data_IF_282503951288
#
_entry.id   IF_282503951288
#
_cell.length_a   1.000
_cell.length_b   1.000
_cell.length_c   1.000
_cell.angle_alpha   90.00
_cell.angle_beta   90.00
_cell.angle_gamma   90.00
#
_symmetry.space_group_name_H-M   'P 1'
#
loop_
_entity.id
_entity.type
_entity.pdbx_description
1 polymer ?
#
# COMPACT_ATOMS: atom_id res chain seq x y z
N UNK A 1 -10.02 30.35 -9.09
CA UNK A 1 -9.53 28.79 -8.44
C UNK A 1 -8.53 27.91 -9.76
N UNK A 2 -7.85 27.14 -10.12
CA UNK A 2 -7.77 25.95 -11.04
C UNK A 2 -8.53 25.01 -10.57
N UNK A 3 -9.59 24.87 -11.47
CA UNK A 3 -10.50 23.43 -11.24
C UNK A 3 -10.05 21.95 -10.97
N UNK A 4 -8.90 21.97 -11.42
CA UNK A 4 -7.60 21.10 -11.30
C UNK A 4 -7.12 20.59 -9.31
N UNK A 5 -7.20 21.63 -8.63
CA UNK A 5 -6.79 22.21 -7.56
C UNK A 5 -7.82 21.52 -6.11
N UNK A 6 -7.64 20.62 -5.44
CA UNK A 6 -8.56 19.97 -4.18
C UNK A 6 -8.21 21.28 -3.69
N UNK A 7 -8.46 22.23 -2.28
CA UNK A 7 -8.15 23.20 -1.25
C UNK A 7 -9.34 22.28 0.03
N UNK A 8 -8.52 21.82 1.15
CA UNK A 8 -9.31 21.14 2.50
C UNK A 8 -8.69 21.80 3.94
N UNK A 9 -9.32 21.83 4.99
CA UNK A 9 -8.79 21.86 5.99
C UNK A 9 -9.03 20.77 7.12
N UNK A 10 -7.61 20.39 7.65
CA UNK A 10 -7.26 19.55 8.91
C UNK A 10 -7.75 20.18 10.41
N UNK A 11 -8.17 19.09 10.66
CA UNK A 11 -8.15 20.21 12.25
C UNK A 11 -7.69 18.68 13.00
N UNK A 12 -6.82 18.09 13.98
CA UNK A 12 -7.06 17.20 14.73
C UNK A 12 -7.78 16.67 15.85
N UNK A 13 -8.20 15.24 15.68
CA UNK A 13 -9.80 15.12 16.57
C UNK A 13 -9.17 15.79 18.20
N UNK A 14 -8.45 15.26 18.45
CA UNK A 14 -7.65 15.34 19.86
C UNK A 14 -7.37 17.09 20.38
N UNK A 15 -7.02 17.92 19.25
CA UNK A 15 -7.35 19.44 19.74
C UNK A 15 -7.87 20.13 18.59
N UNK A 16 -8.72 20.08 18.38
CA UNK A 16 -9.37 20.79 17.07
C UNK A 16 -8.89 23.10 17.19
N UNK A 17 -8.69 22.68 18.42
CA UNK A 17 -8.71 24.34 18.48
C UNK A 17 -7.24 24.81 18.48
N UNK A 18 -6.02 23.85 18.09
CA UNK A 18 -4.58 24.60 17.97
C UNK A 18 -3.82 23.85 16.98
N UNK A 19 -4.23 23.36 16.01
CA UNK A 19 -4.14 22.63 14.95
C UNK A 19 -4.67 22.41 13.95
N UNK A 20 -5.07 23.56 13.24
CA UNK A 20 -5.43 23.63 11.72
C UNK A 20 -4.71 23.37 11.22
N UNK A 21 -5.04 22.81 10.02
CA UNK A 21 -4.08 22.44 8.65
C UNK A 21 -4.92 22.78 7.22
N UNK A 22 -4.64 23.92 6.80
CA UNK A 22 -4.29 24.04 5.22
C UNK A 22 -4.12 23.33 4.56
N UNK A 23 -5.06 22.44 3.80
CA UNK A 23 -4.15 21.19 3.23
C UNK A 23 -4.54 21.89 1.70
N UNK A 24 -3.88 21.24 0.57
CA UNK A 24 -3.70 21.41 -1.14
C UNK A 24 -3.08 20.27 -1.92
N UNK A 25 -4.04 19.67 -2.75
CA UNK A 25 -3.84 18.89 -3.62
C UNK A 25 -3.86 18.82 -5.39
N UNK A 26 -2.96 18.81 -5.99
CA UNK A 26 -3.60 18.94 -7.40
C UNK A 26 -4.12 17.58 -7.68
N UNK A 27 -5.14 17.24 -8.67
CA UNK A 27 -5.95 16.31 -8.64
C UNK A 27 -5.01 15.76 -9.92
N UNK A 28 -4.46 16.25 -10.72
CA UNK A 28 -4.00 15.62 -12.34
C UNK A 28 -2.26 16.11 -12.02
N UNK A 29 -1.78 15.30 -11.35
CA UNK A 29 -0.18 15.57 -11.48
C UNK A 29 0.25 15.44 -12.71
N UNK A 30 -0.26 14.78 -14.03
CA UNK A 30 0.41 14.81 -14.81
C UNK A 30 0.72 16.47 -15.79
N UNK A 31 -1.06 16.99 -15.78
CA UNK A 31 -1.01 18.62 -15.60
C UNK A 31 -0.04 19.34 -15.24
N UNK A 32 0.18 19.24 -14.28
CA UNK A 32 1.46 19.76 -13.68
C UNK A 32 3.14 19.73 -13.84
N UNK A 33 3.63 18.33 -14.32
CA UNK A 33 4.58 18.08 -14.97
C UNK A 33 4.77 18.85 -16.10
N UNK A 34 3.63 18.61 -17.25
CA UNK A 34 3.58 19.03 -18.55
C UNK A 34 3.74 20.48 -18.25
N UNK A 35 3.26 21.44 -17.62
CA UNK A 35 3.16 22.73 -17.32
C UNK A 35 4.47 23.49 -16.77
N UNK A 36 4.62 22.68 -15.64
CA UNK A 36 6.47 22.77 -14.89
C UNK A 36 7.28 22.30 -15.00
N UNK A 37 7.43 20.87 -15.76
CA UNK A 37 8.90 19.94 -15.76
C UNK A 37 9.23 19.99 -17.19
N UNK A 38 8.06 18.82 -18.23
CA UNK A 38 8.64 18.89 -19.31
C UNK A 38 9.21 19.76 -20.25
N UNK A 39 8.90 20.70 -20.34
CA UNK A 39 9.09 22.07 -21.31
C UNK A 39 10.54 22.55 -20.92
N UNK A 40 11.43 21.73 -19.79
CA UNK A 40 12.69 22.56 -19.33
C UNK A 40 13.77 21.39 -19.55
N UNK A 41 13.35 20.39 -19.82
CA UNK A 41 14.14 19.17 -20.19
C UNK A 41 13.87 18.96 -21.84
N UNK A 42 15.41 18.72 -22.69
CA UNK A 42 14.98 18.30 -23.97
C UNK A 42 14.95 16.84 -23.71
N UNK A 43 15.42 16.05 -23.03
CA UNK A 43 15.31 14.67 -22.65
C UNK A 43 14.60 13.84 -21.35
N UNK A 44 13.71 13.30 -21.01
CA UNK A 44 13.50 12.84 -19.93
C UNK A 44 13.58 11.44 -20.05
N UNK A 45 13.81 10.51 -19.11
CA UNK A 45 13.88 9.10 -18.87
C UNK A 45 13.29 8.82 -17.51
N UNK A 46 12.22 8.49 -17.91
CA UNK A 46 11.27 8.01 -16.35
C UNK A 46 11.48 5.74 -16.39
N UNK A 47 12.12 5.94 -15.31
CA UNK A 47 12.42 4.48 -14.36
C UNK A 47 11.84 4.15 -13.38
N UNK A 48 11.88 2.75 -12.96
CA UNK A 48 11.34 2.12 -11.72
C UNK A 48 10.86 0.73 -11.54
N UNK A 49 11.09 -0.10 -10.83
CA UNK A 49 10.41 -1.18 -10.55
C UNK A 49 9.61 -1.53 -11.17
N UNK A 50 7.99 -0.81 -11.34
CA UNK A 50 7.40 -1.32 -11.69
C UNK A 50 6.55 0.35 -11.87
N UNK A 51 7.13 1.02 -13.14
CA UNK A 51 5.95 1.88 -13.65
C UNK A 51 4.63 1.56 -13.97
N UNK A 52 4.81 0.64 -14.87
CA UNK A 52 3.84 -0.22 -15.59
C UNK A 52 3.39 -1.49 -16.24
N UNK A 53 2.24 -1.62 -15.81
CA UNK A 53 1.94 -3.10 -16.22
C UNK A 53 1.62 -3.43 -17.88
N UNK A 54 1.63 -4.62 -18.68
CA UNK A 54 0.81 -5.01 -20.07
C UNK A 54 -0.65 -3.96 -19.80
N UNK A 55 -1.29 -4.25 -18.82
CA UNK A 55 -2.85 -3.60 -18.47
C UNK A 55 -2.67 -2.13 -18.10
N UNK A 56 -1.79 -1.70 -17.65
CA UNK A 56 -1.70 0.05 -16.74
C UNK A 56 -0.86 0.74 -17.67
N UNK A 57 -0.14 -0.08 -18.84
CA UNK A 57 1.05 1.06 -20.17
C UNK A 57 -0.48 2.41 -20.26
N UNK A 58 -1.05 2.26 -20.54
CA UNK A 58 -2.49 3.82 -21.26
C UNK A 58 -2.38 4.48 -20.37
N UNK A 59 -2.66 3.73 -18.59
CA UNK A 59 -3.31 4.45 -17.82
C UNK A 59 -2.21 5.50 -17.22
N UNK A 60 -0.84 4.37 -17.06
CA UNK A 60 0.46 5.74 -16.61
C UNK A 60 0.45 6.87 -17.63
N UNK A 61 0.32 6.62 -19.09
CA UNK A 61 0.78 7.35 -19.90
C UNK A 61 -0.25 8.33 -19.75
N UNK A 62 -1.32 8.37 -19.40
CA UNK A 62 -2.57 9.25 -19.11
C UNK A 62 -2.44 9.93 -17.75
N UNK A 63 -2.09 9.28 -16.62
CA UNK A 63 -1.80 10.34 -15.42
C UNK A 63 -0.35 10.62 -15.90
N UNK A 64 0.13 10.52 -16.57
CA UNK A 64 1.69 11.32 -16.44
C UNK A 64 1.58 11.91 -17.70
N UNK A 65 0.36 12.52 -18.83
CA UNK A 65 0.31 13.14 -19.80
C UNK A 65 1.58 13.73 -20.81
N UNK A 66 2.15 11.78 -20.99
CA UNK A 66 2.87 11.08 -22.10
C UNK A 66 2.45 11.23 -23.19
N UNK A 67 3.09 11.46 -24.57
CA UNK A 67 2.39 11.12 -25.69
C UNK A 67 2.27 9.75 -25.78
N UNK A 68 1.34 9.26 -27.07
CA UNK A 68 1.61 7.75 -26.81
C UNK A 68 2.43 7.22 -27.77
N UNK A 69 3.31 7.42 -28.35
CA UNK A 69 3.91 7.62 -28.91
C UNK A 69 5.23 7.52 -28.55
N UNK A 70 5.35 8.38 -27.20
CA UNK A 70 6.77 7.59 -26.04
C UNK A 70 7.32 6.12 -25.97
N UNK A 71 8.44 6.17 -26.21
CA UNK A 71 9.48 5.22 -26.15
C UNK A 71 9.47 4.35 -24.85
N UNK A 72 8.60 3.28 -24.77
CA UNK A 72 8.35 2.18 -23.78
C UNK A 72 9.97 1.11 -23.96
N UNK A 73 10.57 0.64 -23.00
CA UNK A 73 10.74 -0.48 -22.57
C UNK A 73 10.27 -1.28 -21.31
N UNK A 74 10.36 -2.56 -21.23
CA UNK A 74 10.33 -3.30 -20.04
C UNK A 74 11.34 -4.35 -20.14
N UNK A 75 11.98 -4.61 -19.12
CA UNK A 75 13.48 -5.48 -18.76
C UNK A 75 12.59 -6.50 -17.99
N UNK A 76 12.52 -8.09 -18.32
CA UNK A 76 12.42 -9.27 -17.36
C UNK A 76 12.90 -8.96 -16.35
N UNK A 77 12.44 -9.48 -15.14
CA UNK A 77 12.81 -9.53 -14.14
C UNK A 77 13.74 -11.28 -14.54
N UNK A 78 15.11 -10.98 -13.36
CA UNK A 78 16.31 -11.77 -13.21
C UNK A 78 15.76 -13.34 -12.53
N UNK A 79 14.64 -12.70 -11.56
CA UNK A 79 14.34 -13.84 -10.60
C UNK A 79 13.36 -15.16 -11.53
N UNK A 80 13.82 -16.39 -11.00
CA UNK A 80 13.19 -17.50 -11.52
C UNK A 80 11.73 -17.59 -10.62
N UNK A 81 10.60 -16.62 -10.71
CA UNK A 81 9.76 -16.74 -10.01
C UNK A 81 8.73 -18.09 -9.52
N UNK A 82 9.29 -18.78 -11.04
CA UNK A 82 8.20 -19.94 -10.88
C UNK A 82 8.83 -21.43 -10.07
N UNK A 83 9.96 -21.23 -9.48
CA UNK A 83 10.91 -21.97 -8.86
C UNK A 83 11.06 -21.48 -7.22
N UNK A 84 11.66 -20.26 -7.34
CA UNK A 84 11.61 -19.12 -6.36
C UNK A 84 10.43 -19.09 -5.22
N UNK A 85 9.08 -19.08 -6.22
CA UNK A 85 8.12 -18.60 -5.37
C UNK A 85 6.75 -19.21 -4.76
N UNK A 86 6.39 -19.07 -4.11
CA UNK A 86 4.82 -20.03 -4.16
C UNK A 86 3.98 -18.52 -3.75
N UNK A 87 2.66 -18.33 -4.14
CA UNK A 87 1.05 -17.76 -3.64
C UNK A 87 0.53 -18.67 -3.64
N UNK A 88 -0.15 -18.27 -2.37
CA UNK A 88 -1.01 -18.84 -1.27
C UNK A 88 -2.06 -18.36 -1.02
N UNK A 89 -3.64 -18.61 -1.86
CA UNK A 89 -4.80 -17.88 -1.53
C UNK A 89 -5.42 -18.28 -0.62
N UNK A 90 -5.81 -17.52 0.43
CA UNK A 90 -6.73 -18.77 1.46
C UNK A 90 -8.07 -18.35 0.94
N UNK A 91 -8.83 -19.24 1.19
CA UNK A 91 -9.98 -19.75 0.17
C UNK A 91 -10.97 -19.65 1.49
N UNK A 92 -10.86 -19.89 2.61
CA UNK A 92 -11.41 -20.06 3.83
C UNK A 92 -11.37 -18.83 4.56
N UNK A 93 -10.97 -17.71 3.79
CA UNK A 93 -11.47 -16.10 4.02
C UNK A 93 -13.11 -15.80 4.04
N UNK A 94 -13.70 -14.91 5.11
CA UNK A 94 -15.07 -14.50 5.26
C UNK A 94 -14.82 -13.13 4.05
N UNK A 95 -16.10 -13.16 3.46
CA UNK A 95 -16.45 -12.48 2.47
C UNK A 95 -16.62 -10.83 3.14
N UNK A 96 -15.88 -10.24 2.57
CA UNK A 96 -15.64 -8.79 3.43
C UNK A 96 -16.59 -8.04 2.48
N UNK A 97 -17.38 -8.11 1.22
CA UNK A 97 -18.36 -7.77 1.04
C UNK A 97 -19.63 -8.14 1.69
N UNK A 98 -19.95 -8.97 2.37
CA UNK A 98 -20.88 -9.48 3.50
C UNK A 98 -20.76 -9.14 4.59
N UNK A 99 -20.97 -7.75 4.83
CA UNK A 99 -21.19 -7.14 6.08
C UNK A 99 -20.46 -7.75 7.21
N UNK A 100 -19.26 -8.54 7.57
CA UNK A 100 -18.60 -8.28 8.33
C UNK A 100 -18.25 -7.25 9.38
N UNK A 101 -18.45 -7.40 10.92
CA UNK A 101 -18.23 -6.52 11.41
C UNK A 101 -16.43 -6.28 11.44
N UNK A 102 -15.70 -5.29 11.81
CA UNK A 102 -14.42 -4.96 11.89
C UNK A 102 -14.20 -6.13 12.98
N UNK A 103 -14.25 -6.11 13.81
CA UNK A 103 -14.37 -7.39 14.82
C UNK A 103 -13.97 -8.47 14.23
N UNK A 104 -14.48 -8.91 13.78
CA UNK A 104 -14.77 -10.42 13.00
C UNK A 104 -14.04 -10.47 12.04
N UNK A 105 -13.28 -9.36 11.24
CA UNK A 105 -12.20 -9.13 10.53
C UNK A 105 -11.05 -9.25 11.11
N UNK A 106 -10.73 -8.99 12.10
CA UNK A 106 -9.52 -8.81 13.10
C UNK A 106 -9.30 -9.67 13.69
N UNK A 107 -10.36 -10.77 14.74
CA UNK A 107 -10.36 -11.96 14.66
C UNK A 107 -9.84 -12.90 13.78
N UNK A 108 -10.58 -13.20 12.60
CA UNK A 108 -10.15 -13.76 11.48
C UNK A 108 -8.35 -13.58 11.23
N UNK A 109 -8.20 -12.37 11.55
CA UNK A 109 -6.59 -11.98 10.74
C UNK A 109 -5.95 -12.89 12.11
N UNK A 110 -6.14 -12.28 12.96
CA UNK A 110 -5.39 -12.44 14.60
C UNK A 110 -5.44 -14.07 14.28
N UNK A 111 -6.44 -14.88 14.28
CA UNK A 111 -6.44 -16.29 13.97
C UNK A 111 -5.37 -16.73 12.98
N UNK A 112 -5.42 -16.42 11.73
CA UNK A 112 -4.40 -16.35 10.81
C UNK A 112 -2.92 -16.55 10.87
N UNK A 113 -2.87 -15.59 11.41
CA UNK A 113 -1.27 -14.87 11.77
C UNK A 113 -0.96 -16.41 13.07
N UNK A 114 -1.67 -16.29 14.35
CA UNK A 114 -1.40 -16.71 14.87
C UNK A 114 -0.65 -18.49 14.44
N UNK A 115 -1.78 -18.96 13.81
CA UNK A 115 -1.47 -20.15 12.94
C UNK A 115 0.00 -20.42 12.30
N UNK A 116 -0.27 -19.48 11.72
CA UNK A 116 1.80 -19.07 10.67
C UNK A 116 2.43 -18.95 11.44
N UNK A 117 2.85 -17.80 12.66
CA UNK A 117 3.50 -17.98 14.06
C UNK A 117 3.85 -19.41 14.50
N UNK A 118 2.82 -20.20 15.13
CA UNK A 118 2.85 -21.35 15.27
C UNK A 118 3.37 -22.43 14.51
N UNK A 119 2.84 -22.43 13.25
CA UNK A 119 3.61 -23.50 12.41
C UNK A 119 5.07 -22.86 11.89
N UNK A 120 5.38 -21.67 11.75
CA UNK A 120 6.27 -21.76 11.12
C UNK A 120 7.60 -20.72 11.70
N UNK A 121 8.91 -21.03 11.47
CA UNK A 121 9.64 -19.56 11.99
C UNK A 121 10.54 -18.69 10.96
N UNK A 122 9.43 -18.56 9.79
CA UNK A 122 10.06 -17.54 8.59
C UNK A 122 9.96 -16.41 9.38
N UNK A 123 11.21 -15.58 8.72
CA UNK A 123 10.83 -14.01 9.02
C UNK A 123 10.04 -13.59 7.90
N UNK A 124 8.89 -12.90 8.59
CA UNK A 124 7.64 -12.79 7.95
C UNK A 124 7.49 -11.09 7.78
N UNK A 125 7.13 -10.74 6.72
CA UNK A 125 5.93 -9.26 6.90
C UNK A 125 4.73 -9.48 6.51
N UNK A 126 4.05 -8.68 7.42
CA UNK A 126 2.48 -8.86 7.11
C UNK A 126 2.03 -7.33 6.82
N UNK A 127 1.44 -7.55 5.50
CA UNK A 127 1.03 -5.60 4.94
C UNK A 127 -0.23 -5.64 5.16
N UNK A 128 -0.72 -4.71 5.79
CA UNK A 128 -2.20 -3.90 6.45
C UNK A 128 -2.08 -2.99 5.31
N UNK A 129 -3.99 -2.29 5.36
CA UNK A 129 -3.75 -0.96 4.52
C UNK A 129 -4.53 0.06 5.84
N UNK A 130 -3.91 -0.38 7.19
CA UNK A 130 -4.61 0.71 8.41
C UNK A 130 -3.16 0.82 9.46
N UNK A 131 -3.03 1.60 10.28
CA UNK A 131 -3.10 1.33 11.12
C UNK A 131 -3.89 0.62 12.53
N UNK A 132 -4.88 1.22 12.24
CA UNK A 132 -6.15 0.62 13.29
C UNK A 132 -5.77 -1.26 13.18
N UNK A 133 -5.81 -1.44 11.89
CA UNK A 133 -5.68 -3.13 11.38
C UNK A 133 -5.00 -3.78 12.03
N UNK A 134 -3.20 -3.31 12.29
CA UNK A 134 -2.27 -3.43 12.64
C UNK A 134 -2.24 -3.52 14.11
N UNK A 135 -2.92 -2.29 15.32
CA UNK A 135 -3.30 -2.27 16.37
C UNK A 135 -4.03 -3.77 17.03
N UNK A 136 -5.02 -3.75 16.30
CA UNK A 136 -5.80 -4.68 16.73
C UNK A 136 -5.58 -5.92 16.11
N UNK A 137 -5.01 -6.13 15.14
CA UNK A 137 -4.27 -7.69 15.31
C UNK A 137 -3.19 -7.95 16.11
N UNK A 138 -2.05 -7.19 16.53
CA UNK A 138 -1.14 -6.73 17.35
C UNK A 138 -1.71 -7.60 18.78
N UNK A 139 -2.76 -6.68 19.00
CA UNK A 139 -2.96 -6.71 20.58
C UNK A 139 -4.10 -8.35 20.86
N UNK A 140 -4.25 -9.18 19.33
CA UNK A 140 -5.28 -10.03 19.62
C UNK A 140 -4.17 -11.34 19.68
N UNK A 141 -2.91 -11.07 19.01
CA UNK A 141 -1.63 -11.91 18.99
C UNK A 141 -0.87 -11.53 20.05
N UNK A 142 -1.20 -10.87 21.36
CA UNK A 142 -0.25 -10.17 22.48
C UNK A 142 -0.96 -10.66 23.82
N UNK A 143 -2.65 -10.77 23.56
CA UNK A 143 -3.25 -11.61 24.45
C UNK A 143 -2.91 -13.19 24.61
N UNK A 144 -2.64 -13.66 23.08
CA UNK A 144 -2.39 -14.85 23.07
C UNK A 144 -1.09 -15.41 23.87
N UNK A 145 -0.28 -14.56 24.06
CA UNK A 145 1.29 -14.94 23.95
C UNK A 145 2.21 -14.59 23.00
N UNK A 146 1.96 -14.80 21.79
CA UNK A 146 1.95 -14.76 20.98
C UNK A 146 3.99 -13.86 20.56
N UNK A 147 3.74 -13.14 20.85
CA UNK A 147 4.39 -11.70 21.13
C UNK A 147 6.17 -12.33 21.65
N UNK A 148 5.82 -13.47 23.31
CA UNK A 148 6.14 -13.93 24.16
C UNK A 148 7.43 -15.20 22.95
N UNK A 149 6.85 -15.97 22.08
CA UNK A 149 7.14 -17.03 21.43
C UNK A 149 8.15 -16.10 20.13
N UNK A 150 7.85 -15.09 19.75
CA UNK A 150 8.78 -14.51 18.27
C UNK A 150 8.23 -12.93 18.82
N UNK A 151 9.46 -12.20 18.39
CA UNK A 151 9.12 -10.94 18.60
C UNK A 151 8.24 -10.38 17.44
N UNK A 152 7.67 -9.22 17.95
CA UNK A 152 6.51 -8.96 16.78
C UNK A 152 6.86 -7.26 16.48
N UNK A 153 7.10 -7.00 15.64
CA UNK A 153 7.33 -5.93 15.08
C UNK A 153 6.11 -4.83 14.78
N UNK A 154 5.37 -3.73 15.43
CA UNK A 154 3.85 -3.39 14.55
C UNK A 154 4.07 -1.64 14.89
N UNK A 155 4.16 -1.33 13.16
CA UNK A 155 3.81 -0.09 12.92
C UNK A 155 2.45 0.85 13.67
N UNK A 156 3.09 1.94 14.48
CA UNK A 156 2.42 2.75 15.33
C UNK A 156 2.15 2.48 16.71
N UNK A 157 2.91 0.94 17.12
CA UNK A 157 3.01 0.13 18.42
C UNK A 157 3.83 0.18 18.96
N UNK A 158 4.92 -0.11 18.50
CA UNK A 158 6.13 -0.19 19.38
C UNK A 158 7.24 0.15 18.16
N UNK A 159 6.69 0.95 17.14
CA UNK A 159 7.85 1.64 16.45
C UNK A 159 7.37 2.80 15.52
N UNK A 160 8.44 3.34 15.13
CA UNK A 160 8.61 4.19 14.01
C UNK A 160 8.46 3.37 12.49
N UNK A 161 8.19 3.10 11.11
CA UNK A 161 9.05 2.33 10.19
C UNK A 161 10.43 1.93 10.30
N UNK A 162 11.03 3.34 10.37
CA UNK A 162 12.14 3.23 9.93
C UNK A 162 13.44 2.44 11.14
N UNK A 163 12.53 2.65 12.41
CA UNK A 163 13.08 2.09 13.49
C UNK A 163 12.26 0.26 13.69
N UNK A 164 11.17 0.03 12.90
CA UNK A 164 11.17 -1.41 12.87
C UNK A 164 11.75 -2.16 11.55
N UNK A 165 11.95 -1.25 10.51
CA UNK A 165 12.63 -1.70 9.77
C UNK A 165 14.33 -2.10 9.59
N UNK A 166 14.88 -1.38 10.47
CA UNK A 166 15.77 -1.29 11.48
C UNK A 166 15.86 -2.48 11.81
N UNK A 167 15.18 -2.82 12.84
CA UNK A 167 14.99 -3.97 13.65
C UNK A 167 14.69 -5.20 13.00
N UNK A 168 14.07 -5.23 12.12
CA UNK A 168 13.55 -6.33 11.32
C UNK A 168 15.06 -6.96 10.59
N UNK A 169 15.43 -6.02 9.92
CA UNK A 169 16.55 -6.46 9.70
C UNK A 169 17.82 -6.81 10.46
N UNK A 170 18.28 -5.92 11.39
CA UNK A 170 19.18 -6.50 12.55
C UNK A 170 19.04 -7.86 13.29
N UNK A 171 17.87 -8.56 13.45
CA UNK A 171 17.34 -9.47 14.33
C UNK A 171 17.78 -10.25 13.83
N UNK A 172 18.57 -11.01 14.56
CA UNK A 172 18.81 -12.36 14.27
C UNK A 172 18.26 -13.58 14.56
N UNK A 173 16.55 -13.13 15.43
CA UNK A 173 15.34 -14.90 15.36
C UNK A 173 14.66 -13.88 14.69
N UNK A 174 14.09 -14.89 13.70
CA UNK A 174 13.03 -14.98 12.67
C UNK A 174 11.89 -14.19 13.17
N UNK A 175 11.24 -12.53 13.43
CA UNK A 175 10.40 -11.83 13.96
C UNK A 175 9.42 -11.38 12.86
N UNK A 176 8.43 -11.15 13.41
CA UNK A 176 7.62 -10.70 12.08
C UNK A 176 7.12 -9.19 12.21
N UNK A 177 7.01 -8.67 11.42
CA UNK A 177 6.71 -6.94 11.01
C UNK A 177 5.60 -6.70 10.45
N UNK A 178 4.50 -6.38 11.32
CA UNK A 178 3.18 -5.66 10.60
C UNK A 178 3.00 -4.33 10.15
N UNK A 179 3.11 -4.10 9.41
CA UNK A 179 3.55 -2.88 8.43
C UNK A 179 2.28 -2.44 7.51
N UNK A 180 1.95 -0.78 7.06
CA UNK A 180 1.08 -0.75 6.76
C UNK A 180 1.99 0.93 5.60
N UNK A 181 1.25 1.30 4.44
CA UNK A 181 1.90 2.36 4.39
C UNK A 181 3.28 2.34 3.36
N UNK A 182 4.13 2.76 4.00
CA UNK A 182 5.99 2.79 4.06
C UNK A 182 6.12 1.74 3.58
N UNK A 183 5.60 0.58 3.92
CA UNK A 183 6.04 -1.18 3.72
C UNK A 183 5.64 -1.28 2.44
N UNK A 184 4.52 -1.00 2.21
CA UNK A 184 4.31 -1.75 0.52
C UNK A 184 5.50 -1.24 -0.59
N UNK A 185 5.83 -0.22 -0.88
CA UNK A 185 7.49 0.17 -1.40
C UNK A 185 8.47 0.68 -0.54
N UNK A 186 9.28 0.24 -1.67
CA UNK A 186 11.00 0.88 -1.18
C UNK A 186 11.18 0.25 -0.22
N UNK A 187 11.03 -1.07 0.49
CA UNK A 187 12.00 -2.07 1.40
C UNK A 187 12.69 -2.73 0.76
N UNK A 188 13.73 -2.28 0.73
CA UNK A 188 15.33 -3.21 0.27
C UNK A 188 15.40 -4.40 1.88
N UNK A 189 15.08 -5.82 1.49
CA UNK A 189 15.21 -7.26 2.13
C UNK A 189 15.77 -7.91 1.36
N UNK A 190 17.84 -7.69 2.19
CA UNK A 190 18.18 -8.68 1.52
C UNK A 190 18.74 -10.32 2.14
N UNK A 191 18.57 -10.96 1.17
CA UNK A 191 18.41 -12.46 1.11
C UNK A 191 17.42 -13.12 1.89
N UNK A 192 17.96 -13.92 2.92
CA UNK A 192 16.77 -14.20 4.20
C UNK A 192 16.37 -13.45 4.46
N UNK A 193 16.38 -12.20 4.31
CA UNK A 193 15.12 -11.13 5.49
C UNK A 193 14.41 -10.94 5.40
N UNK A 194 13.35 -11.89 4.21
CA UNK A 194 12.13 -11.90 4.03
C UNK A 194 11.90 -13.43 3.02
N UNK A 195 11.21 -14.62 4.17
CA UNK A 195 10.83 -15.09 3.59
C UNK A 195 9.51 -15.55 3.20
N UNK A 196 8.44 -14.78 4.21
CA UNK A 196 7.34 -15.01 4.13
C UNK A 196 6.39 -13.16 4.19
N UNK A 197 5.73 -12.86 3.00
CA UNK A 197 5.10 -11.92 2.96
C UNK A 197 3.44 -12.16 2.49
N UNK A 198 2.93 -12.07 3.86
CA UNK A 198 1.36 -12.00 4.34
C UNK A 198 0.64 -10.76 3.40
N UNK A 199 -0.17 -10.75 2.64
CA UNK A 199 -1.02 -9.52 2.26
C UNK A 199 -2.28 -10.04 2.93
N UNK A 200 -3.05 -8.89 3.47
CA UNK A 200 -4.32 -9.06 4.63
C UNK A 200 -5.09 -8.78 3.55
N UNK A 201 -4.97 -7.58 2.98
CA UNK A 201 -6.20 -6.83 1.76
C UNK A 201 -5.42 -6.38 0.30
N UNK A 202 -5.75 -6.27 -0.75
CA UNK A 202 -4.93 -5.82 -1.75
C UNK A 202 -5.00 -3.64 -1.44
N UNK A 203 -3.90 -3.54 -1.90
CA UNK A 203 -4.08 -2.00 -1.62
C UNK A 203 -4.48 -0.90 -2.26
N UNK A 204 -5.65 -0.99 -2.11
CA UNK A 204 -6.83 0.00 -2.69
C UNK A 204 -6.84 1.00 -1.76
N UNK A 205 -6.86 2.24 -2.16
CA UNK A 205 -7.44 3.41 -1.56
C UNK A 205 -8.88 3.71 -0.92
N UNK A 206 -9.06 3.98 -0.23
CA UNK A 206 -10.09 4.28 0.61
C UNK A 206 -10.95 5.21 -0.60
N UNK A 207 -12.30 4.68 -0.72
CA UNK A 207 -12.73 5.69 -1.68
C UNK A 207 -13.86 6.90 -0.98
N UNK A 208 -13.61 6.90 0.47
CA UNK A 208 -14.04 8.10 1.40
C UNK A 208 -12.94 8.81 1.47
N UNK A 209 -11.72 8.69 0.82
CA UNK A 209 -10.88 9.88 0.80
C UNK A 209 -10.96 11.23 0.22
N UNK A 210 -10.80 12.41 0.68
CA UNK A 210 -11.60 13.39 -0.26
C UNK A 210 -11.11 13.59 -1.39
N UNK A 211 -9.89 13.70 -1.52
CA UNK A 211 -9.10 13.28 -3.17
C UNK A 211 -10.35 12.11 -4.11
N UNK A 212 -10.01 11.14 -3.59
CA UNK A 212 -10.92 9.73 -4.39
C UNK A 212 -12.40 10.32 -4.61
N UNK A 213 -12.79 10.50 -3.67
CA UNK A 213 -14.20 11.36 -4.06
C UNK A 213 -14.47 12.37 -5.09
N UNK A 214 -13.15 13.02 -5.40
CA UNK A 214 -13.41 13.92 -6.48
C UNK A 214 -12.86 13.05 -7.73
N UNK A 215 -11.85 12.56 -7.66
CA UNK A 215 -11.39 11.74 -9.03
C UNK A 215 -12.38 11.44 -9.25
N UNK A 216 -13.53 9.97 -8.56
CA UNK A 216 -13.86 9.31 -9.40
C UNK A 216 -15.18 10.07 -9.49
N UNK A 217 -15.75 11.34 -8.56
CA UNK A 217 -17.12 11.93 -9.38
C UNK A 217 -16.90 12.58 -11.24
N UNK A 218 -14.86 12.78 -11.14
CA UNK A 218 -14.97 13.64 -12.65
C UNK A 218 -14.62 12.04 -13.22
N UNK A 219 -14.25 11.38 -13.17
CA UNK A 219 -14.27 9.72 -13.66
C UNK A 219 -15.73 9.65 -14.34
N UNK A 220 -16.56 9.10 -13.37
CA UNK A 220 -17.90 8.91 -13.70
C UNK A 220 -18.99 10.06 -14.89
N UNK A 221 -18.58 11.50 -14.42
CA UNK A 221 -18.91 12.46 -15.27
C UNK A 221 -18.36 12.18 -16.95
N UNK A 222 -17.39 11.24 -17.02
CA UNK A 222 -16.63 11.27 -18.25
C UNK A 222 -17.23 9.87 -19.23
N UNK A 223 -18.48 9.10 -18.21
CA UNK A 223 -19.19 8.11 -18.49
C UNK A 223 -17.80 6.70 -18.60
N UNK A 224 -16.90 6.88 -17.10
CA UNK A 224 -16.56 5.50 -17.45
C UNK A 224 -16.68 5.41 -15.47
N UNK A 225 -16.46 3.83 -15.38
CA UNK A 225 -16.38 3.42 -14.07
C UNK A 225 -15.14 3.67 -13.44
N UNK A 226 -15.21 4.29 -12.07
CA UNK A 226 -14.29 4.68 -11.02
C UNK A 226 -13.20 3.70 -10.53
N UNK A 227 -13.47 2.51 -10.26
CA UNK A 227 -13.02 1.46 -10.01
C UNK A 227 -12.04 0.42 -11.19
N UNK A 228 -12.42 0.38 -12.32
CA UNK A 228 -11.89 -0.02 -13.63
C UNK A 228 -10.56 1.32 -14.12
N UNK A 229 -10.94 2.34 -13.85
CA UNK A 229 -10.20 3.55 -14.69
C UNK A 229 -9.15 4.08 -13.68
N UNK A 230 -9.55 3.67 -12.29
CA UNK A 230 -8.58 4.74 -11.46
C UNK A 230 -7.93 3.72 -10.04
N UNK A 231 -8.75 3.17 -9.22
CA UNK A 231 -8.67 2.04 -8.43
C UNK A 231 -8.20 1.03 -8.53
N UNK A 232 -8.44 -0.08 -9.73
CA UNK A 232 -7.53 -1.48 -9.80
C UNK A 232 -6.20 -0.76 -10.86
N UNK A 233 -6.28 0.03 -11.62
CA UNK A 233 -4.79 0.31 -11.78
C UNK A 233 -3.62 0.95 -11.13
N UNK A 234 -4.18 1.75 -10.20
CA UNK A 234 -3.46 1.82 -8.74
C UNK A 234 -2.70 1.08 -7.92
N UNK A 235 -3.98 0.17 -7.37
CA UNK A 235 -3.48 -0.96 -6.84
C UNK A 235 -2.79 -1.97 -6.89
N UNK A 236 -2.67 -2.17 -8.70
CA UNK A 236 -1.76 -3.18 -9.61
C UNK A 236 -0.27 -2.73 -9.87
N UNK A 237 -0.59 -1.44 -9.09
CA UNK A 237 1.32 -0.71 -9.74
C UNK A 237 2.28 -0.67 -8.03
N UNK A 238 1.39 -1.49 -7.46
CA UNK A 238 1.65 -1.37 -5.91
C UNK A 238 2.33 -2.68 -5.56
#
# INVERSE_FOLDING_TARGET
>A
MDETTLVWMKHSPNNPKTHLRLCFSRLEAGKYLEERVYGYFKHIVMCGALLFTKKTEDYTKDQLRLDKDVLTKRYQSEFDYAHQARAVFATDSPDLSSMLSKAEYHAYLTDALAGIIEKTSLQTLVLFNSLEDIEAVYNGLSIRGLNKKREILAQGVNGTPEKLKKRFVLTSSKSILLGAGSFWEGIDLPEEKLELLVITRLPFQSPDSLINKVRYRNVQAKGHNPFSAVSLPEAALK
#
